data_IF_341230388770
#
_entry.id   IF_341230388770
#
_cell.length_a   1.000
_cell.length_b   1.000
_cell.length_c   1.000
_cell.angle_alpha   90.00
_cell.angle_beta   90.00
_cell.angle_gamma   90.00
#
_symmetry.space_group_name_H-M   'P 1'
#
loop_
_entity.id
_entity.type
_entity.pdbx_description
1 polymer ?
#
# COMPACT_ATOMS: atom_id res chain seq x y z
N UNK A 1 32.06 90.36 -82.49
CA UNK A 1 32.69 88.56 -82.24
C UNK A 1 31.91 87.98 -82.20
N UNK A 2 31.53 86.74 -82.92
CA UNK A 2 30.24 85.94 -82.77
C UNK A 2 30.20 85.35 -81.38
N UNK A 3 29.16 84.78 -80.89
CA UNK A 3 29.01 83.63 -79.50
C UNK A 3 28.85 82.43 -79.72
N UNK A 4 30.06 81.68 -79.37
CA UNK A 4 29.61 80.10 -79.86
C UNK A 4 28.73 79.48 -78.74
N UNK A 5 27.39 79.15 -79.11
CA UNK A 5 26.84 78.64 -77.57
C UNK A 5 26.66 76.81 -78.25
N UNK A 6 27.05 75.95 -77.20
CA UNK A 6 27.57 75.00 -77.42
C UNK A 6 26.32 73.95 -76.85
N UNK A 7 25.52 73.51 -77.70
CA UNK A 7 23.96 72.64 -77.24
C UNK A 7 24.57 71.72 -76.58
N UNK A 8 25.24 70.98 -76.75
CA UNK A 8 25.99 69.63 -75.96
C UNK A 8 26.43 70.17 -74.39
N UNK A 9 26.83 71.26 -74.05
CA UNK A 9 27.18 71.31 -72.79
C UNK A 9 25.48 71.82 -71.87
N UNK A 10 24.52 72.59 -72.56
CA UNK A 10 23.24 72.51 -72.26
C UNK A 10 22.59 71.59 -71.65
N UNK A 11 22.82 70.55 -72.76
CA UNK A 11 21.90 68.92 -72.89
C UNK A 11 23.00 68.42 -71.23
N UNK A 12 23.73 68.52 -71.35
CA UNK A 12 24.86 67.88 -70.07
C UNK A 12 24.66 68.39 -68.99
N UNK A 13 24.34 69.86 -68.89
CA UNK A 13 23.97 70.14 -67.52
C UNK A 13 22.27 69.86 -67.08
N UNK A 14 21.61 69.53 -67.89
CA UNK A 14 20.11 69.01 -68.00
C UNK A 14 20.09 67.59 -67.55
N UNK A 15 21.48 66.95 -67.86
CA UNK A 15 20.89 65.42 -66.99
C UNK A 15 21.95 65.92 -66.25
N UNK A 16 22.66 66.59 -65.44
CA UNK A 16 23.14 66.33 -64.38
C UNK A 16 22.19 67.06 -63.51
N UNK A 17 21.33 67.83 -63.73
CA UNK A 17 20.41 68.29 -63.32
C UNK A 17 19.27 67.06 -63.13
N UNK A 18 18.85 65.81 -63.47
CA UNK A 18 18.08 65.04 -63.65
C UNK A 18 18.44 63.68 -62.74
N UNK A 19 20.07 64.06 -62.28
CA UNK A 19 20.31 63.19 -61.42
C UNK A 19 20.59 63.75 -60.00
N UNK A 20 20.25 64.78 -60.05
CA UNK A 20 20.51 65.67 -58.75
C UNK A 20 19.11 65.97 -58.25
N UNK A 21 17.89 64.98 -58.11
CA UNK A 21 16.56 65.34 -57.09
C UNK A 21 17.20 65.21 -55.73
N UNK A 22 17.17 65.93 -54.95
CA UNK A 22 16.76 65.75 -53.74
C UNK A 22 15.67 65.03 -53.05
N UNK A 23 14.45 64.69 -53.41
CA UNK A 23 13.19 64.08 -53.42
C UNK A 23 13.65 62.55 -53.76
N UNK A 24 14.22 61.91 -54.75
CA UNK A 24 14.38 60.70 -54.54
C UNK A 24 15.59 60.35 -53.40
N UNK A 25 16.34 61.32 -53.04
CA UNK A 25 17.23 60.62 -51.76
C UNK A 25 16.32 60.69 -50.60
N UNK A 26 15.77 61.53 -50.51
CA UNK A 26 14.86 61.71 -48.76
C UNK A 26 14.32 60.12 -49.01
N UNK A 27 13.27 60.08 -50.18
CA UNK A 27 12.89 58.42 -50.10
C UNK A 27 13.23 57.50 -49.87
N UNK A 28 14.66 57.33 -50.59
CA UNK A 28 16.16 56.44 -50.54
C UNK A 28 16.07 55.95 -48.96
N UNK A 29 16.10 57.32 -48.40
CA UNK A 29 16.79 57.57 -46.62
C UNK A 29 15.80 57.24 -45.83
N UNK A 30 14.40 57.62 -46.06
CA UNK A 30 13.02 56.99 -45.70
C UNK A 30 13.06 55.18 -45.85
N UNK A 31 13.14 54.98 -47.03
CA UNK A 31 13.11 53.33 -46.99
C UNK A 31 14.22 52.54 -46.23
N UNK A 32 15.59 53.14 -46.50
CA UNK A 32 16.38 52.54 -45.71
C UNK A 32 16.45 52.83 -43.90
N UNK A 33 16.00 53.55 -43.21
CA UNK A 33 15.23 53.58 -42.36
C UNK A 33 14.51 52.75 -41.41
N UNK A 34 13.20 52.75 -42.38
CA UNK A 34 12.26 51.66 -42.35
C UNK A 34 13.02 49.90 -42.37
N UNK A 35 14.12 50.06 -43.31
CA UNK A 35 14.32 48.48 -43.83
C UNK A 35 15.58 47.72 -42.09
N UNK A 36 16.09 49.17 -41.81
CA UNK A 36 17.43 48.62 -40.50
C UNK A 36 16.33 48.65 -39.29
N UNK A 37 14.84 49.65 -39.18
CA UNK A 37 14.67 49.68 -37.80
C UNK A 37 13.36 47.97 -37.89
N UNK A 38 13.11 47.68 -39.52
CA UNK A 38 12.51 46.01 -39.32
C UNK A 38 13.60 45.02 -39.01
N UNK A 39 15.17 44.96 -39.52
CA UNK A 39 15.96 43.97 -39.53
C UNK A 39 16.11 44.49 -38.15
N UNK A 40 16.24 44.81 -37.09
CA UNK A 40 16.48 45.80 -35.74
C UNK A 40 15.07 44.22 -34.60
N UNK A 41 14.08 44.72 -35.35
CA UNK A 41 12.91 43.94 -34.67
C UNK A 41 12.92 42.96 -35.20
N UNK A 42 13.52 42.53 -36.46
CA UNK A 42 13.73 40.92 -36.65
C UNK A 42 14.79 39.64 -35.75
N UNK A 43 16.03 40.62 -35.14
CA UNK A 43 16.61 40.22 -34.48
C UNK A 43 16.19 39.96 -33.27
N UNK A 44 15.33 41.39 -32.49
CA UNK A 44 14.68 41.16 -31.30
C UNK A 44 13.54 39.51 -30.86
N UNK A 45 12.83 39.23 -31.96
CA UNK A 45 12.14 38.25 -32.09
C UNK A 45 12.79 37.23 -32.43
N UNK A 46 13.74 36.89 -33.24
CA UNK A 46 14.42 35.85 -33.23
C UNK A 46 15.09 35.33 -32.00
N UNK A 47 15.85 36.28 -31.14
CA UNK A 47 16.03 35.80 -30.04
C UNK A 47 14.76 35.75 -28.72
N UNK A 48 14.20 36.31 -28.73
CA UNK A 48 12.58 35.92 -28.07
C UNK A 48 12.39 34.47 -28.24
N UNK A 49 12.52 33.89 -29.50
CA UNK A 49 11.98 32.88 -29.78
C UNK A 49 13.01 31.67 -29.47
N UNK A 50 14.46 31.83 -29.24
CA UNK A 50 15.54 31.30 -28.87
C UNK A 50 15.05 30.87 -27.62
N UNK A 51 15.34 32.01 -26.70
CA UNK A 51 15.24 31.78 -25.44
C UNK A 51 13.82 30.94 -24.92
N UNK A 52 12.89 31.29 -25.35
CA UNK A 52 11.56 30.62 -25.40
C UNK A 52 11.66 29.18 -25.44
N UNK A 53 12.08 28.55 -26.12
CA UNK A 53 12.19 27.07 -26.67
C UNK A 53 13.08 26.45 -25.59
N UNK A 54 13.99 27.04 -24.96
CA UNK A 54 14.87 26.42 -23.72
C UNK A 54 13.74 26.42 -22.82
N UNK A 55 12.78 27.57 -22.34
CA UNK A 55 12.05 27.41 -21.07
C UNK A 55 10.79 26.34 -21.38
N UNK A 56 10.65 26.26 -22.89
CA UNK A 56 9.53 25.20 -23.37
C UNK A 56 9.92 23.87 -22.91
N UNK A 57 11.23 23.38 -23.42
CA UNK A 57 12.11 22.20 -23.02
C UNK A 57 12.39 22.05 -21.49
N UNK A 58 12.41 22.95 -20.74
CA UNK A 58 12.51 22.48 -19.41
C UNK A 58 11.24 22.15 -18.51
N UNK A 59 10.81 22.81 -18.92
CA UNK A 59 8.86 23.15 -18.85
C UNK A 59 8.27 21.81 -19.17
N UNK A 60 8.93 21.30 -20.27
CA UNK A 60 7.98 19.74 -20.70
C UNK A 60 9.12 18.55 -19.72
N UNK A 61 10.28 18.94 -19.75
CA UNK A 61 10.94 18.35 -18.94
C UNK A 61 10.34 18.14 -17.37
N UNK A 62 10.48 19.54 -16.73
CA UNK A 62 9.57 18.96 -15.28
C UNK A 62 8.64 18.43 -15.34
N UNK A 63 7.22 18.28 -16.31
CA UNK A 63 6.15 17.95 -16.43
C UNK A 63 6.24 16.53 -16.87
N UNK A 64 7.77 16.09 -17.34
CA UNK A 64 7.53 14.35 -17.51
C UNK A 64 7.91 13.86 -15.56
N UNK A 65 8.67 14.79 -15.24
CA UNK A 65 9.28 14.23 -13.56
C UNK A 65 8.35 14.16 -13.09
N UNK A 66 6.96 14.84 -13.38
CA UNK A 66 6.41 15.19 -12.32
C UNK A 66 5.23 13.91 -12.68
N UNK A 67 4.77 13.37 -14.09
CA UNK A 67 4.14 12.68 -14.40
C UNK A 67 4.60 11.26 -13.61
N UNK A 68 5.60 11.05 -14.11
CA UNK A 68 6.88 9.83 -13.55
C UNK A 68 7.01 9.50 -12.01
N UNK A 69 6.66 10.56 -11.09
CA UNK A 69 6.81 10.42 -9.73
C UNK A 69 5.44 9.97 -9.26
N UNK A 70 4.42 10.72 -9.97
CA UNK A 70 2.85 10.66 -9.35
C UNK A 70 2.59 8.89 -10.15
N UNK A 71 3.07 8.44 -11.08
CA UNK A 71 3.43 7.17 -11.44
C UNK A 71 3.97 5.94 -9.96
N UNK A 72 4.56 6.58 -9.78
CA UNK A 72 5.26 5.96 -8.95
C UNK A 72 4.42 6.18 -7.20
N UNK A 73 4.11 6.91 -6.98
CA UNK A 73 3.78 7.16 -6.04
C UNK A 73 2.40 6.47 -6.09
N UNK A 74 1.46 6.20 -7.05
CA UNK A 74 0.49 5.14 -7.11
C UNK A 74 0.75 3.98 -6.76
N UNK A 75 1.74 3.38 -7.51
CA UNK A 75 1.88 2.02 -7.60
C UNK A 75 2.86 1.82 -6.16
N UNK A 76 3.41 2.87 -5.86
CA UNK A 76 3.72 2.29 -4.21
C UNK A 76 2.33 2.13 -2.68
N UNK A 77 1.56 3.08 -3.76
CA UNK A 77 0.31 2.98 -2.78
C UNK A 77 -0.48 1.54 -3.02
N UNK A 78 -0.95 1.56 -4.52
CA UNK A 78 -0.61 -0.22 -4.56
C UNK A 78 -0.19 -1.78 -4.02
N UNK A 79 0.51 -1.13 -4.36
CA UNK A 79 2.01 -2.08 -3.35
C UNK A 79 1.81 -2.30 -1.50
N UNK A 80 1.34 -0.67 -1.01
CA UNK A 80 0.83 -1.35 0.31
C UNK A 80 -0.58 -1.99 0.21
N UNK A 81 -1.25 -1.54 -0.55
CA UNK A 81 -2.96 -2.34 -0.23
C UNK A 81 -2.86 -3.63 -0.37
N UNK A 82 -1.60 -4.13 -1.51
CA UNK A 82 -1.69 -5.30 -1.92
C UNK A 82 -0.74 -6.27 -0.76
N UNK A 83 -0.21 -5.76 -0.44
CA UNK A 83 0.42 -6.28 0.90
C UNK A 83 -0.53 -6.61 1.69
N UNK A 84 -0.48 -5.38 2.50
CA UNK A 84 -2.24 -5.50 3.38
C UNK A 84 -2.75 -6.52 3.38
N UNK A 85 -3.73 -6.74 1.90
CA UNK A 85 -4.85 -8.16 1.21
C UNK A 85 -4.23 -9.46 1.25
N UNK A 86 -2.59 -9.18 1.12
CA UNK A 86 -1.96 -10.67 1.11
C UNK A 86 -1.53 -10.72 2.54
N UNK A 87 -1.74 -10.26 3.62
CA UNK A 87 -1.35 -10.12 5.20
C UNK A 87 -2.93 -10.71 5.32
N UNK A 88 -4.07 -10.56 5.04
CA UNK A 88 -5.34 -10.61 5.70
C UNK A 88 -5.73 -11.73 5.32
N UNK A 89 -5.14 -12.29 3.99
CA UNK A 89 -5.72 -13.62 3.30
C UNK A 89 -4.52 -14.77 3.76
N UNK A 90 -3.54 -14.58 4.24
CA UNK A 90 -2.47 -15.09 4.85
C UNK A 90 -3.21 -15.58 6.05
N UNK A 91 -3.35 -14.40 7.08
CA UNK A 91 -4.31 -14.65 8.13
C UNK A 91 -5.78 -15.67 8.13
N UNK A 92 -6.09 -15.45 7.22
CA UNK A 92 -7.62 -16.10 7.57
C UNK A 92 -7.32 -17.62 6.49
N UNK A 93 -6.19 -17.85 5.98
CA UNK A 93 -5.87 -19.09 5.18
C UNK A 93 -5.45 -19.90 6.37
N UNK A 94 -4.55 -19.43 7.39
CA UNK A 94 -3.88 -19.77 8.45
C UNK A 94 -4.58 -20.33 9.17
N UNK A 95 -5.67 -19.51 9.61
CA UNK A 95 -7.02 -19.64 10.59
C UNK A 95 -8.33 -20.67 10.52
N UNK A 96 -7.69 -20.61 9.29
CA UNK A 96 -9.22 -21.74 8.33
C UNK A 96 -8.41 -22.85 7.82
N UNK A 97 -6.89 -23.46 8.24
CA UNK A 97 -5.89 -24.30 8.02
C UNK A 97 -6.30 -25.01 9.18
N UNK A 98 -6.16 -24.10 10.49
CA UNK A 98 -6.29 -24.33 11.91
C UNK A 98 -7.28 -25.43 12.19
N UNK A 99 -8.67 -25.10 12.03
CA UNK A 99 -9.68 -25.72 12.24
C UNK A 99 -9.82 -27.61 11.64
N UNK A 100 -9.40 -27.66 10.08
CA UNK A 100 -9.89 -28.71 9.44
C UNK A 100 -8.53 -29.83 9.98
N UNK A 101 -7.49 -29.31 10.20
CA UNK A 101 -6.36 -30.26 11.13
C UNK A 101 -7.13 -30.89 12.74
N UNK A 102 -7.38 -29.39 13.61
CA UNK A 102 -7.76 -29.86 14.77
C UNK A 102 -9.10 -30.54 14.81
N UNK A 103 -9.86 -30.71 13.99
CA UNK A 103 -11.33 -31.57 13.80
C UNK A 103 -10.61 -32.66 13.49
N UNK A 104 -9.94 -32.98 12.82
CA UNK A 104 -9.17 -34.37 12.42
C UNK A 104 -8.88 -34.66 13.60
N UNK A 105 -7.95 -34.20 14.37
CA UNK A 105 -7.37 -34.98 15.65
C UNK A 105 -8.19 -34.80 16.36
N UNK A 106 -9.58 -34.06 16.33
CA UNK A 106 -10.44 -34.01 17.88
C UNK A 106 -11.30 -35.67 17.67
N UNK A 107 -11.33 -35.86 16.08
CA UNK A 107 -12.02 -37.32 15.15
C UNK A 107 -11.77 -38.45 15.77
N UNK A 108 -10.20 -38.30 16.30
CA UNK A 108 -9.10 -39.25 16.66
C UNK A 108 -8.93 -39.59 18.17
N UNK A 109 -9.50 -38.52 18.52
CA UNK A 109 -9.85 -38.63 20.38
C UNK A 109 -11.24 -39.10 20.96
N UNK A 110 -11.76 -39.70 20.10
CA UNK A 110 -13.52 -40.06 20.34
C UNK A 110 -13.14 -41.10 21.78
N UNK A 111 -14.44 -41.19 22.62
CA UNK A 111 -14.30 -42.57 23.40
C UNK A 111 -16.03 -42.70 23.38
N UNK A 112 -15.81 -43.55 23.67
CA UNK A 112 -17.48 -44.25 23.89
C UNK A 112 -18.24 -43.84 24.38
N UNK A 113 -18.11 -43.21 26.52
CA UNK A 113 -19.02 -42.80 26.95
C UNK A 113 -18.58 -41.09 27.01
N UNK A 114 -18.09 -40.87 26.04
CA UNK A 114 -17.60 -39.33 25.90
C UNK A 114 -18.09 -38.88 24.60
N UNK A 115 -18.82 -37.81 24.27
CA UNK A 115 -19.66 -37.11 23.04
C UNK A 115 -19.29 -35.66 23.37
N UNK A 116 -18.03 -35.33 22.34
CA UNK A 116 -18.18 -33.95 21.85
C UNK A 116 -19.89 -33.10 21.64
N UNK A 117 -20.09 -32.20 22.20
CA UNK A 117 -21.18 -31.60 21.99
C UNK A 117 -21.11 -30.18 21.05
N UNK A 118 -19.85 -29.78 22.10
CA UNK A 118 -19.82 -28.07 21.21
C UNK A 118 -17.91 -27.81 21.27
N UNK A 119 -17.60 -27.45 19.99
CA UNK A 119 -16.23 -27.10 20.21
C UNK A 119 -16.53 -25.39 19.70
N UNK A 120 -15.76 -24.79 20.50
CA UNK A 120 -15.46 -22.88 20.41
C UNK A 120 -14.20 -22.92 20.42
N UNK A 121 -13.87 -21.76 19.42
CA UNK A 121 -12.48 -21.55 19.31
C UNK A 121 -12.52 -19.97 19.30
N UNK A 122 -11.61 -19.60 20.29
CA UNK A 122 -11.80 -18.00 20.26
C UNK A 122 -10.38 -17.58 20.13
N UNK A 123 -10.37 -16.68 19.25
CA UNK A 123 -8.78 -16.04 18.53
C UNK A 123 -9.16 -14.49 18.55
N UNK A 124 -8.28 -13.92 20.04
CA UNK A 124 -7.86 -12.40 20.06
C UNK A 124 -7.03 -12.12 19.47
N UNK A 125 -6.73 -10.41 19.38
CA UNK A 125 -5.18 -10.00 19.28
C UNK A 125 -5.28 -8.55 20.38
N UNK A 126 -4.16 -8.80 21.09
CA UNK A 126 -3.74 -7.40 21.74
C UNK A 126 -2.36 -6.62 20.91
N UNK A 127 -2.87 -5.30 20.45
CA UNK A 127 -2.47 -4.53 19.45
C UNK A 127 -1.56 -3.60 20.57
N UNK A 128 -0.56 -3.64 21.36
CA UNK A 128 0.35 -3.02 21.23
C UNK A 128 1.32 -1.46 20.77
N UNK A 129 0.38 -0.47 20.62
CA UNK A 129 0.90 0.83 19.90
C UNK A 129 2.50 0.84 19.81
N UNK A 130 3.48 1.49 18.98
CA UNK A 130 4.53 2.08 18.80
C UNK A 130 5.44 3.22 20.49
N UNK A 131 6.06 2.82 20.99
CA UNK A 131 6.14 3.73 21.80
C UNK A 131 7.74 4.58 21.68
N UNK A 132 7.47 5.56 20.26
CA UNK A 132 8.31 6.46 20.44
C UNK A 132 9.43 7.42 21.14
N UNK A 133 10.88 6.79 21.51
CA UNK A 133 11.17 7.52 22.72
C UNK A 133 11.24 9.30 22.99
N UNK A 134 10.79 9.82 23.93
CA UNK A 134 10.68 11.20 24.14
C UNK A 134 11.83 12.22 24.47
N UNK A 135 12.31 12.71 23.37
CA UNK A 135 13.06 13.75 23.54
C UNK A 135 14.68 13.04 23.16
N UNK A 136 14.66 11.75 22.67
CA UNK A 136 16.35 11.20 21.53
C UNK A 136 16.71 10.62 22.95
N UNK A 137 16.24 10.12 24.08
CA UNK A 137 16.82 9.36 25.39
C UNK A 137 15.40 8.55 25.49
N UNK A 138 16.26 7.04 25.72
CA UNK A 138 15.13 6.14 25.34
C UNK A 138 14.89 4.86 24.38
N UNK A 139 14.97 3.51 24.96
CA UNK A 139 14.34 2.64 23.55
C UNK A 139 13.21 2.98 23.66
N UNK A 140 13.80 2.29 22.14
CA UNK A 140 12.18 2.52 21.41
C UNK A 140 11.43 1.35 21.27
N UNK A 141 10.42 1.39 21.31
CA UNK A 141 9.74 -0.21 21.49
C UNK A 141 8.68 0.00 19.60
N UNK A 142 8.73 -1.46 19.45
CA UNK A 142 8.09 -1.19 18.21
C UNK A 142 6.49 -1.84 18.92
N UNK A 143 5.52 -1.48 17.53
CA UNK A 143 4.32 -1.46 17.72
C UNK A 143 4.16 -3.23 17.34
N UNK A 144 3.46 -4.02 18.47
CA UNK A 144 3.52 -5.40 18.51
C UNK A 144 2.11 -6.02 18.80
N UNK A 145 2.13 -7.08 18.09
CA UNK A 145 0.69 -7.42 18.27
C UNK A 145 0.63 -9.26 18.86
N UNK A 146 -0.06 -9.22 19.84
CA UNK A 146 -0.04 -10.61 20.61
C UNK A 146 -1.55 -11.50 20.09
N UNK A 147 -1.02 -12.55 19.58
CA UNK A 147 -2.00 -13.50 19.08
C UNK A 147 -2.19 -14.45 20.34
N UNK A 148 -3.53 -14.83 20.44
CA UNK A 148 -4.28 -15.51 21.89
C UNK A 148 -5.34 -16.22 21.62
N UNK A 149 -5.39 -17.38 21.34
CA UNK A 149 -5.79 -18.77 20.61
C UNK A 149 -6.62 -19.20 22.39
N UNK A 150 -7.43 -19.61 22.56
CA UNK A 150 -8.67 -20.14 23.22
C UNK A 150 -9.24 -21.30 22.48
N UNK A 151 -9.47 -22.37 23.15
CA UNK A 151 -10.18 -23.70 22.69
C UNK A 151 -11.11 -23.89 23.56
N UNK A 152 -12.22 -24.15 23.63
CA UNK A 152 -12.87 -24.73 24.77
C UNK A 152 -13.97 -26.05 23.94
N UNK A 153 -13.90 -26.88 24.69
CA UNK A 153 -14.73 -28.21 24.22
C UNK A 153 -15.56 -28.46 25.46
N UNK A 154 -17.00 -28.95 25.10
CA UNK A 154 -18.03 -28.84 26.02
C UNK A 154 -18.37 -30.59 25.28
N UNK A 155 -18.48 -31.28 25.97
CA UNK A 155 -18.36 -33.12 25.73
C UNK A 155 -19.27 -33.57 26.93
N UNK A 156 -20.24 -34.64 26.71
CA UNK A 156 -20.90 -35.23 27.31
C UNK A 156 -20.64 -36.15 27.64
N UNK A 157 -20.74 -36.46 29.00
CA UNK A 157 -20.38 -38.17 29.60
C UNK A 157 -21.69 -38.77 30.07
N UNK A 158 -21.76 -40.11 29.66
CA UNK A 158 -22.72 -40.84 30.01
C UNK A 158 -22.81 -41.99 31.01
N UNK A 159 -21.09 -42.00 31.64
CA UNK A 159 -20.90 -43.47 32.16
C UNK A 159 -21.05 -43.35 33.45
N UNK A 160 -20.92 -44.71 34.19
CA UNK A 160 -21.54 -44.59 35.66
C UNK A 160 -20.59 -44.09 36.82
N UNK A 161 -19.36 -43.84 36.29
CA UNK A 161 -18.06 -44.03 37.22
C UNK A 161 -17.65 -42.05 37.25
N UNK A 162 -18.26 -41.20 38.66
CA UNK A 162 -17.91 -39.66 37.79
C UNK A 162 -16.35 -39.38 38.02
N UNK A 163 -15.98 -38.61 37.13
CA UNK A 163 -14.83 -38.38 37.54
C UNK A 163 -13.84 -38.82 36.12
N UNK A 164 -13.70 -40.23 36.12
CA UNK A 164 -13.64 -41.15 35.21
C UNK A 164 -12.35 -40.59 34.24
N UNK A 165 -14.40 -40.67 33.27
CA UNK A 165 -14.56 -39.92 32.11
C UNK A 165 -13.53 -38.67 31.81
N UNK A 166 -13.23 -38.02 32.54
CA UNK A 166 -12.32 -36.49 32.39
C UNK A 166 -10.99 -36.69 32.25
N UNK A 167 -10.44 -37.68 33.77
CA UNK A 167 -8.37 -37.52 33.25
C UNK A 167 -8.82 -38.88 32.13
N UNK A 168 -9.56 -39.80 31.62
CA UNK A 168 -9.49 -40.27 30.70
C UNK A 168 -9.64 -39.39 29.24
N UNK A 169 -10.41 -38.24 29.26
CA UNK A 169 -10.73 -37.97 27.56
C UNK A 169 -9.30 -36.72 28.08
N UNK A 170 -8.81 -36.16 29.07
CA UNK A 170 -7.82 -35.11 28.95
C UNK A 170 -6.34 -36.13 28.52
N UNK A 171 -6.19 -37.22 29.40
CA UNK A 171 -5.16 -37.91 28.81
C UNK A 171 -5.15 -38.02 27.10
N UNK A 172 -5.84 -38.82 26.68
CA UNK A 172 -6.40 -39.14 25.14
C UNK A 172 -6.14 -37.61 24.36
N UNK A 173 -6.72 -36.56 24.80
CA UNK A 173 -6.34 -35.34 24.27
C UNK A 173 -4.98 -34.67 24.08
N UNK A 174 -4.33 -35.15 25.62
CA UNK A 174 -2.79 -34.75 25.37
C UNK A 174 -2.21 -35.79 25.06
N UNK A 175 -2.13 -36.71 24.40
CA UNK A 175 -1.51 -38.19 23.92
C UNK A 175 -1.42 -37.50 22.14
N UNK A 176 -2.65 -36.98 21.88
CA UNK A 176 -2.83 -36.65 20.62
C UNK A 176 -1.16 -36.28 19.86
N UNK A 177 -0.73 -36.48 18.99
CA UNK A 177 0.31 -36.07 18.19
C UNK A 177 0.24 -34.40 17.96
N UNK A 178 -0.85 -34.04 17.47
CA UNK A 178 -1.29 -32.90 16.69
C UNK A 178 -1.36 -31.48 18.45
N UNK A 179 -2.32 -32.24 18.79
CA UNK A 179 -2.78 -31.05 20.00
C UNK A 179 -1.63 -30.90 20.92
N UNK A 180 -0.78 -31.90 21.71
CA UNK A 180 0.54 -31.89 22.12
C UNK A 180 1.49 -30.84 21.59
N UNK A 181 1.40 -30.39 20.46
CA UNK A 181 2.30 -30.19 19.71
C UNK A 181 1.78 -28.84 19.39
N UNK A 182 0.34 -28.45 19.40
CA UNK A 182 0.02 -27.21 19.21
C UNK A 182 -0.39 -26.63 20.52
N UNK A 183 -0.49 -27.14 21.62
CA UNK A 183 -0.56 -26.96 22.97
C UNK A 183 0.89 -26.50 23.71
N UNK A 184 1.47 -27.61 23.10
CA UNK A 184 2.71 -27.16 23.53
C UNK A 184 3.33 -28.41 24.89
N UNK A 185 4.12 -28.13 25.21
CA UNK A 185 4.84 -29.73 26.71
C UNK A 185 4.32 -28.85 27.56
N UNK A 186 3.99 -27.67 28.21
CA UNK A 186 3.91 -27.10 29.32
C UNK A 186 1.79 -27.07 29.44
N UNK A 187 1.19 -26.96 28.49
CA UNK A 187 -0.08 -25.99 28.43
C UNK A 187 -0.70 -27.78 27.93
N UNK A 188 -1.57 -28.29 29.00
CA UNK A 188 -2.21 -29.64 28.72
C UNK A 188 -4.19 -28.46 28.60
N UNK A 189 -4.91 -29.58 28.25
CA UNK A 189 -6.24 -29.61 28.54
C UNK A 189 -6.52 -29.25 29.94
N UNK A 190 -7.40 -28.00 30.63
CA UNK A 190 -7.85 -27.50 31.50
C UNK A 190 -9.38 -27.69 31.84
N UNK A 191 -9.61 -28.60 33.21
CA UNK A 191 -11.32 -28.66 33.45
C UNK A 191 -11.75 -26.99 33.78
N UNK A 192 -12.66 -26.66 32.90
CA UNK A 192 -13.11 -25.47 33.07
C UNK A 192 -14.75 -25.51 34.12
N UNK A 193 -15.44 -26.64 33.94
CA UNK A 193 -16.42 -26.68 34.95
C UNK A 193 -17.32 -27.99 34.59
N UNK A 194 -17.72 -28.66 36.00
CA UNK A 194 -18.67 -30.06 35.39
C UNK A 194 -20.20 -29.76 35.89
N UNK A 195 -20.57 -30.16 35.05
CA UNK A 195 -22.35 -29.76 35.18
C UNK A 195 -22.79 -30.82 36.26
N UNK A 196 -23.99 -30.47 37.26
CA UNK A 196 -24.22 -31.65 37.91
C UNK A 196 -24.45 -32.51 36.91
N UNK A 197 -25.16 -33.97 37.31
CA UNK A 197 -25.77 -34.82 36.63
C UNK A 197 -26.99 -34.31 36.33
N UNK A 198 -27.32 -34.85 34.89
CA UNK A 198 -28.55 -34.48 33.91
C UNK A 198 -28.96 -35.70 33.77
N UNK A 199 -30.79 -35.58 33.19
CA UNK A 199 -31.28 -36.79 32.22
C UNK A 199 -31.31 -36.41 30.82
N UNK A 200 -31.02 -37.51 29.94
CA UNK A 200 -30.99 -37.22 29.04
C UNK A 200 -32.90 -37.21 28.18
N UNK A 201 -32.98 -36.82 27.21
CA UNK A 201 -34.53 -37.29 26.48
C UNK A 201 -34.74 -38.73 26.81
N UNK A 202 -33.21 -39.87 26.92
CA UNK A 202 -33.58 -41.18 26.39
C UNK A 202 -33.50 -41.53 27.93
N UNK A 203 -34.01 -40.78 28.84
CA UNK A 203 -33.74 -41.12 30.66
C UNK A 203 -32.29 -41.76 31.09
N UNK A 204 -31.38 -41.32 30.24
CA UNK A 204 -30.34 -42.05 30.51
C UNK A 204 -29.31 -41.17 31.64
N UNK A 205 -28.72 -41.05 33.03
CA UNK A 205 -27.94 -39.74 33.48
C UNK A 205 -26.31 -39.48 32.70
N UNK A 206 -26.40 -38.42 32.07
CA UNK A 206 -25.25 -37.79 31.62
C UNK A 206 -24.73 -36.51 32.64
N UNK A 207 -23.44 -36.08 32.15
CA UNK A 207 -22.71 -34.74 32.94
C UNK A 207 -22.22 -33.99 31.74
N UNK A 208 -22.63 -33.29 31.45
CA UNK A 208 -21.73 -31.99 30.97
C UNK A 208 -20.49 -31.00 31.54
N UNK A 209 -19.34 -31.82 30.86
CA UNK A 209 -18.06 -31.29 31.14
C UNK A 209 -17.71 -30.24 30.30
N UNK A 210 -16.77 -29.04 30.65
CA UNK A 210 -16.10 -28.28 29.71
C UNK A 210 -14.59 -28.00 29.80
N UNK A 211 -13.96 -28.47 29.05
CA UNK A 211 -12.26 -27.96 28.62
C UNK A 211 -11.84 -27.38 28.28
N UNK A 212 -10.62 -26.66 28.86
CA UNK A 212 -10.17 -25.61 28.25
C UNK A 212 -8.77 -25.54 27.07
N UNK A 213 -8.19 -25.41 26.30
CA UNK A 213 -7.03 -25.78 25.42
C UNK A 213 -6.37 -23.98 25.59
N UNK A 214 -5.28 -23.79 25.89
CA UNK A 214 -4.75 -22.08 25.71
C UNK A 214 -3.81 -22.79 25.00
N UNK A 215 -3.36 -22.07 23.57
CA UNK A 215 -2.51 -21.98 22.61
C UNK A 215 -1.16 -21.12 23.56
N UNK A 216 0.17 -21.32 23.07
CA UNK A 216 0.91 -20.46 23.19
C UNK A 216 0.82 -19.15 22.45
N UNK A 217 0.94 -18.03 23.36
CA UNK A 217 0.65 -16.19 22.81
C UNK A 217 2.18 -16.39 21.62
N UNK A 218 1.54 -15.98 20.65
CA UNK A 218 2.50 -15.68 19.24
C UNK A 218 2.15 -14.14 19.19
N UNK A 219 3.45 -13.69 19.73
CA UNK A 219 3.82 -12.34 19.32
C UNK A 219 4.41 -12.09 17.60
N UNK A 220 3.63 -11.00 17.29
CA UNK A 220 3.93 -10.66 16.18
C UNK A 220 4.39 -9.01 15.68
#
# INVERSE_FOLDING_TARGET
>A
MPIRINLLAEAQELEQQRRRDPVKRVILAGIVLTVMMLAWSSSLLAKTIFTRSAVESLEAEISSQEKEHKSILESRQRLIEGRQRLSALQQLTTNRFLVGSLLNSLQKTTLDDVQLVRLKVDQTYDVTPEVKPRGGRGTAKPATSVEKVVMTLTARYSSPTPGEGVSRYQTLLSEEPYLSSLLGRTNGFRLLSISPWQSGMDGSPFVLMTLEGKLPEKTR
#
